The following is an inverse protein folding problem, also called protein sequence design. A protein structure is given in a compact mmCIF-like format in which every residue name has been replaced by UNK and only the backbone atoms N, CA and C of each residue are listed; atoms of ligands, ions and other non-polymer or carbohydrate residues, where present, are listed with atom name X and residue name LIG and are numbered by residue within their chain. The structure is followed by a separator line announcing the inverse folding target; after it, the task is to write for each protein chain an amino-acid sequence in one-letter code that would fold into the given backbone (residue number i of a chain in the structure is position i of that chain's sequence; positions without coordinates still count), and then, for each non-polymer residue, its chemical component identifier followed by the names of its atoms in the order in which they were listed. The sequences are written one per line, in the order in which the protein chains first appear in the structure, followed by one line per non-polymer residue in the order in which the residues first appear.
data_IF_833275919486
#
_entry.id   IF_833275919486
#
_cell.length_a   1.000
_cell.length_b   1.000
_cell.length_c   1.000
_cell.angle_alpha   90.00
_cell.angle_beta   90.00
_cell.angle_gamma   90.00
#
_symmetry.space_group_name_H-M   'P 1'
#
loop_
_entity.id
_entity.type
_entity.pdbx_description
1 polymer ?
#
# COMPACT_ATOMS: atom_id res chain seq x y z
N UNK A 1 6.01 3.97 39.10
CA UNK A 1 5.82 3.18 38.45
C UNK A 1 4.32 3.96 37.77
N UNK A 2 4.70 4.27 36.41
CA UNK A 2 3.62 5.27 35.50
C UNK A 2 3.43 4.28 34.17
N UNK A 3 2.03 3.98 33.74
CA UNK A 3 1.95 3.52 32.58
C UNK A 3 2.12 4.15 31.36
N UNK A 4 2.82 4.05 30.15
CA UNK A 4 3.17 4.52 28.98
C UNK A 4 1.76 4.40 28.19
N UNK A 5 0.97 5.29 27.95
CA UNK A 5 -0.09 5.42 26.87
C UNK A 5 0.51 5.31 25.54
N UNK A 6 0.55 3.94 24.87
CA UNK A 6 0.97 3.69 23.51
C UNK A 6 0.21 4.64 22.16
N UNK A 7 0.31 5.92 22.11
CA UNK A 7 -0.44 6.62 21.41
C UNK A 7 -0.32 6.04 20.21
N UNK A 8 -1.16 4.88 19.42
CA UNK A 8 -1.33 4.05 18.06
C UNK A 8 -1.58 4.81 16.77
N UNK A 9 -0.21 5.47 16.11
CA UNK A 9 -0.30 6.00 15.13
C UNK A 9 -0.95 5.14 13.86
N UNK A 10 -1.75 4.79 14.01
CA UNK A 10 -2.12 3.80 12.90
C UNK A 10 -3.18 4.93 11.83
N UNK A 11 -2.17 5.39 10.99
CA UNK A 11 -2.59 5.98 9.51
C UNK A 11 -1.79 5.01 8.18
N UNK A 12 -2.45 5.57 7.09
CA UNK A 12 -2.52 4.56 6.11
C UNK A 12 -0.95 4.12 5.15
N UNK A 13 -0.03 3.22 5.79
CA UNK A 13 0.85 2.81 4.76
C UNK A 13 0.44 2.44 3.01
N UNK A 14 0.26 3.26 2.58
CA UNK A 14 -0.26 3.50 0.99
C UNK A 14 0.19 1.93 0.23
N UNK A 15 -0.03 0.75 -0.12
CA UNK A 15 1.04 0.20 -0.95
C UNK A 15 0.59 0.39 -1.60
N UNK A 16 1.57 1.02 -2.37
CA UNK A 16 1.34 1.35 -4.00
C UNK A 16 2.15 0.24 -4.85
N UNK A 17 1.65 -0.77 -4.57
CA UNK A 17 2.06 -1.71 -5.72
C UNK A 17 0.97 -1.47 -7.04
N UNK A 18 2.45 -1.09 -7.47
CA UNK A 18 1.93 -1.01 -9.81
C UNK A 18 2.58 -1.65 -9.89
N UNK A 19 1.88 -2.56 -11.06
CA UNK A 19 3.11 -3.70 -12.37
C UNK A 19 3.19 -2.75 -12.57
N UNK A 20 4.79 -2.15 -13.07
CA UNK A 20 5.24 -2.21 -14.33
C UNK A 20 4.97 -2.52 -15.42
N UNK A 21 3.82 -2.09 -16.30
CA UNK A 21 3.45 -2.64 -17.34
C UNK A 21 3.92 -2.63 -18.50
N UNK A 22 5.35 -3.27 -18.42
CA UNK A 22 6.31 -2.98 -19.97
C UNK A 22 5.36 -3.36 -21.47
N UNK A 23 4.87 -2.57 -22.04
CA UNK A 23 4.04 -3.10 -22.90
C UNK A 23 5.19 -3.89 -24.41
N UNK A 24 5.78 -4.70 -24.39
CA UNK A 24 6.22 -5.58 -25.36
C UNK A 24 5.73 -5.52 -26.53
N UNK A 25 6.25 -4.08 -27.56
CA UNK A 25 5.63 -3.82 -28.97
C UNK A 25 5.66 -4.96 -30.00
N UNK A 26 5.10 -5.58 -30.52
CA UNK A 26 5.21 -6.45 -31.53
C UNK A 26 5.43 -6.02 -32.46
N UNK A 27 6.71 -6.93 -33.51
CA UNK A 27 7.28 -7.01 -34.72
C UNK A 27 6.15 -7.91 -35.79
N UNK A 28 5.64 -7.47 -36.52
CA UNK A 28 5.03 -8.60 -37.39
C UNK A 28 5.78 -8.79 -39.02
N UNK A 29 5.42 -9.30 -39.61
CA UNK A 29 6.18 -10.69 -40.55
C UNK A 29 6.63 -10.40 -41.84
N UNK A 30 7.49 -11.15 -42.52
CA UNK A 30 7.02 -12.87 -43.16
C UNK A 30 8.07 -12.79 -43.97
N UNK A 31 8.70 -13.99 -44.28
CA UNK A 31 8.25 -15.83 -43.49
C UNK A 31 10.05 -16.09 -43.59
N UNK A 32 10.33 -17.35 -44.66
CA UNK A 32 10.72 -18.85 -43.99
C UNK A 32 11.83 -19.28 -44.36
N UNK A 33 12.89 -19.36 -43.59
CA UNK A 33 13.90 -20.86 -44.01
C UNK A 33 13.39 -22.00 -42.83
N UNK A 34 14.07 -23.30 -43.39
CA UNK A 34 13.53 -24.72 -42.72
C UNK A 34 14.56 -25.12 -41.28
N UNK A 35 14.24 -25.56 -40.50
CA UNK A 35 14.16 -26.05 -39.55
C UNK A 35 15.56 -26.19 -38.95
N UNK A 36 16.60 -25.70 -38.32
CA UNK A 36 17.53 -26.09 -37.32
C UNK A 36 16.71 -26.13 -35.94
N UNK A 37 16.87 -27.64 -35.22
CA UNK A 37 16.41 -28.02 -34.18
C UNK A 37 17.18 -27.49 -32.90
N UNK A 38 17.08 -26.36 -32.46
CA UNK A 38 17.40 -25.89 -31.43
C UNK A 38 16.06 -26.90 -30.14
N UNK A 39 16.84 -27.01 -29.54
CA UNK A 39 16.11 -28.11 -28.28
C UNK A 39 15.69 -26.92 -27.52
N UNK A 40 14.71 -26.23 -27.43
CA UNK A 40 14.16 -25.61 -26.37
C UNK A 40 14.56 -26.33 -25.07
N UNK A 41 14.92 -25.54 -24.43
CA UNK A 41 15.25 -25.62 -22.87
C UNK A 41 13.69 -25.95 -22.31
N UNK A 42 13.40 -27.65 -22.05
CA UNK A 42 11.92 -27.55 -21.01
C UNK A 42 11.82 -27.36 -19.72
N UNK A 43 11.25 -26.08 -19.85
CA UNK A 43 11.50 -25.24 -18.91
C UNK A 43 10.52 -23.98 -18.59
N UNK A 44 9.96 -23.37 -19.67
CA UNK A 44 9.14 -22.31 -19.55
C UNK A 44 7.45 -22.80 -19.45
N UNK A 45 7.80 -22.55 -17.63
CA UNK A 45 6.46 -22.77 -16.60
C UNK A 45 5.70 -21.32 -17.14
N UNK A 46 4.39 -22.17 -17.65
CA UNK A 46 3.19 -21.16 -18.03
C UNK A 46 1.99 -20.71 -16.78
N UNK A 47 2.61 -21.29 -15.67
CA UNK A 47 2.18 -20.85 -14.17
C UNK A 47 2.74 -19.62 -13.55
N UNK A 48 3.93 -18.81 -13.92
CA UNK A 48 4.04 -17.82 -13.33
C UNK A 48 3.21 -16.84 -14.09
N UNK A 49 2.92 -16.66 -15.26
CA UNK A 49 2.06 -15.38 -15.95
C UNK A 49 0.57 -15.37 -15.16
N UNK A 50 0.21 -16.43 -14.93
CA UNK A 50 -0.88 -16.66 -14.37
C UNK A 50 -1.20 -16.26 -13.05
N UNK A 51 -0.20 -16.30 -12.40
CA UNK A 51 -0.33 -16.02 -10.87
C UNK A 51 0.67 -14.48 -10.56
N UNK A 52 0.97 -13.79 -11.64
CA UNK A 52 0.95 -12.44 -11.92
C UNK A 52 -0.02 -11.40 -12.39
N UNK A 53 -0.99 -12.49 -12.92
CA UNK A 53 -2.42 -11.69 -13.54
C UNK A 53 -2.72 -11.59 -12.20
N UNK A 54 -3.38 -13.47 -11.31
CA UNK A 54 -3.88 -12.95 -9.95
C UNK A 54 -3.29 -12.14 -8.78
N UNK A 55 -2.38 -12.19 -8.54
CA UNK A 55 -1.45 -10.93 -8.34
C UNK A 55 -1.80 -9.56 -8.63
N UNK A 56 -2.49 -9.15 -10.15
CA UNK A 56 -2.59 -7.66 -10.50
C UNK A 56 -4.30 -7.82 -10.06
N UNK A 57 -4.55 -9.04 -10.07
CA UNK A 57 -6.43 -8.59 -10.11
C UNK A 57 -6.39 -8.38 -8.36
N UNK A 58 -5.93 -8.84 -7.30
CA UNK A 58 -5.47 -8.47 -5.93
C UNK A 58 -5.29 -6.89 -5.33
N UNK A 59 -3.95 -6.35 -6.54
CA UNK A 59 -4.18 -5.18 -6.21
C UNK A 59 -4.84 -4.28 -6.96
N UNK A 60 -5.50 -4.65 -8.11
CA UNK A 60 -6.89 -3.84 -8.20
C UNK A 60 -8.03 -4.05 -7.31
N UNK A 61 -8.21 -4.84 -6.48
CA UNK A 61 -9.29 -5.10 -5.81
C UNK A 61 -8.67 -3.99 -3.91
N UNK A 62 -7.62 -4.01 -3.63
CA UNK A 62 -6.78 -3.45 -3.06
C UNK A 62 -6.87 -1.81 -3.18
N UNK A 63 -6.56 -1.67 -4.07
CA UNK A 63 -6.28 -0.29 -4.44
C UNK A 63 -7.93 0.83 -4.91
N UNK A 64 -8.73 -0.42 -4.95
CA UNK A 64 -10.12 0.07 -4.64
C UNK A 64 -10.80 0.21 -3.58
N UNK A 65 -10.32 -0.62 -2.51
CA UNK A 65 -10.56 -0.37 -1.26
C UNK A 65 -9.81 0.72 -0.28
N UNK A 66 -8.64 0.87 -0.91
CA UNK A 66 -8.01 2.14 -0.58
C UNK A 66 -8.51 3.53 -0.95
N UNK A 67 -8.48 3.26 -1.88
CA UNK A 67 -9.19 4.48 -2.22
C UNK A 67 -9.93 5.96 -1.82
N UNK A 68 -11.04 4.85 -1.49
CA UNK A 68 -12.06 5.57 -0.32
C UNK A 68 -12.10 5.14 0.91
N UNK A 69 -11.37 4.03 1.40
CA UNK A 69 -12.14 3.42 2.56
C UNK A 69 -10.67 3.37 3.49
N UNK A 70 -10.64 4.19 4.67
CA UNK A 70 -9.65 4.16 5.68
C UNK A 70 -10.53 3.55 6.97
N UNK A 71 -10.54 2.17 6.88
CA UNK A 71 -11.15 1.94 8.43
C UNK A 71 -10.63 2.42 9.82
N UNK A 72 -9.52 2.73 10.18
CA UNK A 72 -9.34 3.64 11.08
C UNK A 72 -9.31 5.16 11.21
N UNK A 73 -9.35 5.49 10.13
CA UNK A 73 -9.93 7.05 10.02
C UNK A 73 -11.44 7.03 10.02
N UNK A 74 -12.17 6.36 9.47
CA UNK A 74 -13.85 6.30 10.01
C UNK A 74 -14.05 6.13 11.21
N UNK A 75 -13.37 4.52 12.00
CA UNK A 75 -13.66 4.75 13.38
C UNK A 75 -13.53 5.88 13.84
N UNK A 76 -12.23 6.17 14.00
CA UNK A 76 -11.95 7.69 14.74
C UNK A 76 -12.69 8.69 14.73
N UNK A 77 -13.20 8.67 13.58
CA UNK A 77 -14.01 9.97 13.05
C UNK A 77 -15.20 10.07 13.54
N UNK A 78 -15.91 8.70 13.26
CA UNK A 78 -17.24 8.33 14.22
C UNK A 78 -17.11 8.51 15.36
N UNK A 79 -16.20 7.91 16.15
CA UNK A 79 -16.18 8.37 17.89
C UNK A 79 -15.80 9.31 18.33
N UNK A 80 -15.26 10.73 17.43
CA UNK A 80 -15.19 11.71 17.49
C UNK A 80 -16.37 12.64 17.35
N UNK A 81 -17.29 12.05 16.35
CA UNK A 81 -18.36 13.18 15.87
C UNK A 81 -19.18 12.52 16.93
N UNK A 82 -19.24 10.78 17.18
CA UNK A 82 -20.51 10.79 18.16
C UNK A 82 -20.72 10.60 19.92
N UNK A 83 -19.70 11.66 20.66
CA UNK A 83 -19.38 11.28 21.87
C UNK A 83 -20.42 11.22 22.78
N UNK A 84 -21.40 11.09 22.61
CA UNK A 84 -22.97 11.03 23.35
C UNK A 84 -23.56 9.77 23.45
N UNK A 85 -23.12 9.26 22.33
CA UNK A 85 -23.62 7.28 22.15
C UNK A 85 -23.18 6.81 23.86
N UNK A 86 -21.68 6.93 24.27
CA UNK A 86 -21.41 6.72 25.22
C UNK A 86 -22.09 7.01 26.48
N UNK A 87 -23.10 7.93 26.65
CA UNK A 87 -23.64 8.45 27.42
C UNK A 87 -25.35 8.15 28.11
N UNK A 88 -25.26 6.98 28.87
CA UNK A 88 -26.62 6.44 29.00
C UNK A 88 -27.46 7.55 29.35
N UNK A 89 -28.59 6.98 28.97
CA UNK A 89 -29.63 8.48 29.21
C UNK A 89 -29.95 9.65 28.27
N UNK A 90 -29.30 10.06 28.00
CA UNK A 90 -28.89 11.32 27.04
C UNK A 90 -29.29 11.27 25.85
N UNK A 91 -30.51 12.13 25.41
CA UNK A 91 -30.74 11.99 23.67
C UNK A 91 -30.10 12.39 22.85
N UNK A 92 -30.05 12.07 21.82
CA UNK A 92 -29.07 12.14 20.61
C UNK A 92 -30.08 13.29 19.69
N UNK A 93 -28.97 14.59 19.34
CA UNK A 93 -29.41 15.51 18.78
C UNK A 93 -28.53 15.81 17.86
N UNK A 94 -27.58 14.68 17.68
CA UNK A 94 -27.01 14.54 16.37
C UNK A 94 -26.55 13.31 15.92
N UNK A 95 -26.04 12.76 15.22
CA UNK A 95 -25.22 11.44 14.62
C UNK A 95 -24.34 11.93 13.56
N UNK A 96 -23.43 10.91 13.45
CA UNK A 96 -22.97 11.65 11.97
C UNK A 96 -21.90 10.30 11.72
N UNK A 97 -21.81 9.55 10.15
CA UNK A 97 -20.81 8.44 10.38
C UNK A 97 -20.38 8.53 8.67
N UNK A 98 -18.73 9.17 8.37
CA UNK A 98 -18.71 9.68 6.98
C UNK A 98 -17.89 8.61 5.94
N UNK A 99 -18.66 6.99 6.38
CA UNK A 99 -17.47 6.06 6.16
C UNK A 99 -18.91 5.90 4.24
N UNK A 100 -18.45 5.83 3.54
CA UNK A 100 -18.72 4.80 2.25
C UNK A 100 -18.91 2.97 2.51
N UNK A 101 -19.79 2.68 1.75
CA UNK A 101 -20.24 1.45 1.58
C UNK A 101 -18.50 0.67 0.52
N UNK A 102 -18.95 -1.06 0.89
CA UNK A 102 -17.12 -1.59 0.40
C UNK A 102 -17.87 -2.23 -0.74
N UNK A 103 -19.09 -2.52 -2.03
CA UNK A 103 -19.49 -3.35 -3.00
C UNK A 103 -18.35 -3.24 -3.77
N UNK A 104 -17.68 -2.03 -4.56
CA UNK A 104 -16.77 -2.22 -4.92
C UNK A 104 -15.55 -2.81 -5.11
N UNK A 105 -14.84 -2.61 -3.74
CA UNK A 105 -14.41 -3.85 -3.24
C UNK A 105 -14.26 -5.45 -2.91
N UNK A 106 -15.30 -5.60 -2.50
CA UNK A 106 -16.26 -6.95 -2.77
C UNK A 106 -16.14 -7.47 -4.01
N UNK A 107 -16.52 -7.14 -5.08
CA UNK A 107 -16.88 -7.42 -6.62
C UNK A 107 -15.45 -7.76 -6.89
N UNK A 108 -14.49 -6.93 -6.79
CA UNK A 108 -13.19 -7.04 -7.13
C UNK A 108 -12.64 -7.86 -6.37
N UNK A 109 -12.37 -8.27 -4.89
CA UNK A 109 -12.00 -9.82 -3.90
C UNK A 109 -12.50 -11.12 -4.94
N UNK A 110 -13.64 -11.03 -5.01
CA UNK A 110 -14.69 -12.32 -6.12
C UNK A 110 -13.76 -12.79 -6.90
N UNK A 111 -13.11 -11.52 -7.94
CA UNK A 111 -12.98 -12.01 -9.18
C UNK A 111 -11.63 -12.45 -8.89
N UNK A 112 -10.90 -11.74 -8.25
CA UNK A 112 -9.25 -12.44 -8.10
C UNK A 112 -9.53 -13.84 -7.18
N UNK A 113 -10.04 -13.74 -6.22
CA UNK A 113 -10.56 -15.09 -5.47
C UNK A 113 -11.14 -16.31 -6.99
N UNK A 114 -11.60 -15.67 -7.78
CA UNK A 114 -12.62 -16.74 -8.99
C UNK A 114 -11.13 -17.19 -10.25
N UNK A 115 -9.97 -16.53 -10.11
CA UNK A 115 -8.86 -17.35 -10.60
C UNK A 115 -8.58 -18.36 -10.19
N UNK A 116 -8.55 -19.74 -11.29
CA UNK A 116 -8.16 -20.91 -10.96
C UNK A 116 -6.83 -21.56 -10.40
N UNK A 117 -5.64 -20.63 -10.74
CA UNK A 117 -4.40 -20.66 -10.10
C UNK A 117 -3.77 -20.46 -8.45
N UNK A 118 -3.37 -21.47 -7.97
CA UNK A 118 -3.41 -20.94 -6.19
C UNK A 118 -2.06 -19.75 -6.56
N UNK A 119 -2.43 -18.96 -5.01
CA UNK A 119 -1.22 -18.19 -5.25
C UNK A 119 -1.94 -17.60 -3.30
N UNK A 120 -1.39 -19.04 -2.93
CA UNK A 120 -1.94 -19.25 -1.00
C UNK A 120 -1.61 -18.27 -0.39
N UNK A 121 -0.24 -17.57 -0.31
CA UNK A 121 0.39 -15.93 0.30
C UNK A 121 -0.56 -14.70 0.50
N UNK A 122 -1.40 -14.66 -0.76
CA UNK A 122 -2.74 -13.89 -1.03
C UNK A 122 -4.01 -14.52 -0.89
N UNK A 123 -4.19 -15.84 -0.97
CA UNK A 123 -5.36 -16.08 -1.29
C UNK A 123 -6.20 -16.41 0.76
N UNK A 124 -5.38 -16.81 1.09
CA UNK A 124 -6.23 -16.89 2.63
C UNK A 124 -5.98 -15.57 3.26
N UNK A 125 -5.00 -14.55 3.43
CA UNK A 125 -5.34 -13.12 4.00
C UNK A 125 -6.77 -12.44 3.31
N UNK A 126 -6.25 -12.58 1.79
CA UNK A 126 -7.89 -12.36 0.88
C UNK A 126 -8.67 -12.20 1.25
N UNK A 127 -9.24 -14.24 1.71
CA UNK A 127 -10.54 -14.62 2.27
C UNK A 127 -10.60 -13.78 3.63
N UNK A 128 -9.90 -13.58 4.38
CA UNK A 128 -10.18 -13.16 5.92
C UNK A 128 -10.81 -11.36 5.62
N UNK A 129 -9.71 -10.79 4.88
CA UNK A 129 -10.39 -9.56 4.19
C UNK A 129 -11.92 -9.55 3.77
N UNK A 130 -12.11 -10.50 2.81
CA UNK A 130 -13.43 -9.92 2.23
C UNK A 130 -14.22 -10.67 3.42
N UNK A 131 -14.26 -11.40 4.34
CA UNK A 131 -15.11 -11.95 5.02
C UNK A 131 -15.09 -10.53 6.60
N UNK A 132 -14.51 -9.90 6.17
CA UNK A 132 -14.49 -8.58 7.38
C UNK A 132 -15.31 -7.61 6.65
N UNK A 133 -14.78 -7.16 5.03
CA UNK A 133 -15.48 -6.24 4.46
C UNK A 133 -17.13 -7.07 4.06
N UNK A 134 -17.59 -8.15 4.10
CA UNK A 134 -18.85 -9.06 3.96
C UNK A 134 -19.77 -8.03 5.62
N UNK A 135 -18.56 -8.34 6.78
CA UNK A 135 -19.39 -8.42 8.10
C UNK A 135 -19.60 -6.88 8.31
N UNK A 136 -18.97 -5.61 7.84
CA UNK A 136 -18.80 -4.36 7.97
C UNK A 136 -19.74 -3.58 7.21
N UNK A 137 -20.08 -4.04 6.02
CA UNK A 137 -21.05 -3.40 4.34
C UNK A 137 -22.24 -3.44 5.14
N UNK A 138 -22.94 -4.39 5.74
CA UNK A 138 -24.29 -3.84 6.22
C UNK A 138 -24.34 -3.14 7.11
N UNK A 139 -23.73 -2.51 8.09
CA UNK A 139 -23.53 -2.14 9.35
C UNK A 139 -22.89 -0.40 9.15
N UNK A 140 -22.43 -0.10 7.81
CA UNK A 140 -21.93 0.68 7.47
C UNK A 140 -23.20 1.88 6.91
N UNK A 141 -23.87 0.31 5.61
CA UNK A 141 -25.45 1.28 5.12
C UNK A 141 -26.14 1.08 6.16
N UNK A 142 -26.39 0.53 7.32
CA UNK A 142 -27.19 1.16 8.18
C UNK A 142 -26.92 2.47 8.67
N UNK A 143 -25.85 2.16 9.42
CA UNK A 143 -25.04 3.78 9.67
C UNK A 143 -25.27 4.78 8.86
N UNK A 144 -25.10 4.74 7.88
CA UNK A 144 -25.54 6.25 6.68
C UNK A 144 -27.05 6.08 6.71
N UNK A 145 -27.75 5.27 6.84
CA UNK A 145 -29.15 5.23 6.61
C UNK A 145 -30.00 5.86 7.59
N UNK A 146 -29.53 5.42 8.91
CA UNK A 146 -29.79 6.10 10.30
C UNK A 146 -29.39 8.00 10.24
N UNK A 147 -28.28 8.26 10.17
CA UNK A 147 -27.84 9.62 9.51
C UNK A 147 -28.79 10.44 8.60
N UNK A 148 -29.33 9.45 7.57
CA UNK A 148 -29.59 10.44 6.04
C UNK A 148 -31.13 10.62 6.74
N UNK A 149 -32.09 9.64 7.31
CA UNK A 149 -33.39 9.50 7.97
C UNK A 149 -33.23 10.53 9.28
N UNK A 150 -32.24 10.94 9.86
CA UNK A 150 -32.58 11.54 11.21
C UNK A 150 -33.40 10.83 12.30
N UNK A 151 -33.64 9.62 12.07
CA UNK A 151 -34.13 8.95 13.21
C UNK A 151 -33.72 8.63 14.31
N UNK A 152 -32.46 9.39 14.40
CA UNK A 152 -32.34 10.01 16.23
C UNK A 152 -32.75 10.57 16.90
N UNK A 153 -33.58 11.79 16.40
CA UNK A 153 -33.96 12.43 16.55
C UNK A 153 -35.59 11.97 17.13
N UNK A 154 -36.42 10.96 16.74
CA UNK A 154 -37.58 10.08 17.04
C UNK A 154 -37.11 9.14 18.35
N UNK A 155 -36.36 8.17 17.83
CA UNK A 155 -35.85 7.39 18.84
C UNK A 155 -34.92 7.48 19.74
N UNK A 156 -34.48 9.25 19.86
CA UNK A 156 -33.75 9.74 20.95
C UNK A 156 -32.03 8.91 21.47
N UNK A 157 -31.80 8.18 20.21
CA UNK A 157 -30.19 7.56 19.88
C UNK A 157 -30.36 6.31 20.33
N UNK A 158 -31.61 5.72 20.42
CA UNK A 158 -31.74 3.83 21.18
C UNK A 158 -30.95 3.07 20.21
N UNK A 159 -31.32 3.13 18.71
CA UNK A 159 -30.60 2.12 17.40
C UNK A 159 -28.85 2.21 16.86
N UNK A 160 -28.96 4.13 17.18
CA UNK A 160 -27.25 4.31 17.51
C UNK A 160 -26.51 3.62 18.82
N UNK A 161 -26.94 3.04 19.79
CA UNK A 161 -25.90 2.52 21.16
C UNK A 161 -26.54 1.32 20.50
N UNK A 162 -27.31 0.98 20.18
CA UNK A 162 -27.61 -0.98 19.45
C UNK A 162 -26.27 -0.94 18.40
N UNK A 163 -26.47 -0.21 17.32
CA UNK A 163 -25.03 -0.61 16.74
C UNK A 163 -24.23 -0.25 16.99
N UNK A 164 -23.27 0.55 17.90
CA UNK A 164 -21.89 1.27 18.12
C UNK A 164 -21.03 0.29 18.27
N UNK A 165 -21.78 -0.60 19.70
CA UNK A 165 -20.67 -1.80 19.81
C UNK A 165 -20.30 -2.82 18.35
N UNK A 166 -21.32 -3.27 17.59
CA UNK A 166 -21.00 -4.08 16.48
C UNK A 166 -20.34 -3.56 15.69
N UNK A 167 -20.69 -2.09 15.08
CA UNK A 167 -20.45 -1.21 14.52
C UNK A 167 -18.62 -0.86 14.54
N UNK A 168 -18.47 -0.52 15.89
CA UNK A 168 -16.75 -0.22 16.45
C UNK A 168 -16.04 -1.35 16.20
N UNK A 169 -16.32 -2.73 16.39
CA UNK A 169 -15.90 -3.76 16.73
C UNK A 169 -15.73 -4.52 15.03
N UNK A 170 -16.63 -4.10 14.15
CA UNK A 170 -16.50 -4.33 12.82
C UNK A 170 -15.95 -3.50 12.27
N UNK A 171 -15.72 -2.19 12.29
CA UNK A 171 -14.34 -1.14 11.16
C UNK A 171 -12.58 -1.39 12.08
N UNK A 172 -12.74 -2.07 13.60
CA UNK A 172 -11.79 -2.43 13.98
C UNK A 172 -11.10 -3.83 13.47
N UNK A 173 -11.74 -4.76 13.19
CA UNK A 173 -11.71 -6.17 12.14
C UNK A 173 -11.57 -6.01 10.95
N UNK A 174 -11.93 -5.41 10.02
CA UNK A 174 -11.72 -4.78 8.51
C UNK A 174 -10.59 -4.22 8.80
N UNK A 175 -10.38 -3.33 9.95
CA UNK A 175 -9.03 -2.29 9.77
C UNK A 175 -7.62 -3.45 9.62
N UNK A 176 -8.12 -4.28 10.70
CA UNK A 176 -6.86 -5.51 10.80
C UNK A 176 -7.15 -6.04 9.98
N UNK A 177 -7.72 -6.54 8.99
CA UNK A 177 -7.82 -7.29 7.92
C UNK A 177 -7.20 -6.90 6.78
N UNK A 178 -7.09 -5.53 6.46
CA UNK A 178 -6.99 -4.42 5.29
C UNK A 178 -5.09 -4.39 5.82
N UNK A 179 -4.93 -3.97 6.84
CA UNK A 179 -3.19 -3.81 7.00
C UNK A 179 -2.69 -5.29 7.00
N UNK A 180 -3.29 -6.37 7.85
CA UNK A 180 -2.62 -8.12 7.17
C UNK A 180 -2.67 -8.11 5.76
N UNK A 181 -3.61 -7.89 4.90
CA UNK A 181 -4.00 -7.90 3.59
C UNK A 181 -2.29 -7.45 2.71
N UNK A 182 -2.78 -6.12 3.14
CA UNK A 182 -1.38 -4.75 2.56
C UNK A 182 -0.14 -5.11 2.65
N UNK A 183 0.30 -6.23 4.07
CA UNK A 183 1.47 -6.92 4.25
C UNK A 183 1.97 -7.68 3.41
N UNK A 184 0.80 -8.67 3.23
CA UNK A 184 1.05 -9.89 2.43
C UNK A 184 1.15 -9.12 0.75
N UNK A 185 0.21 -8.45 0.09
CA UNK A 185 0.24 -7.92 -0.96
C UNK A 185 1.89 -7.09 -1.09
N UNK A 186 1.90 -6.53 -0.27
CA UNK A 186 3.46 -5.64 -0.24
C UNK A 186 4.75 -7.04 -0.32
N UNK A 187 4.66 -7.94 0.45
CA UNK A 187 5.61 -9.24 0.51
C UNK A 187 5.67 -9.83 -0.89
N UNK A 188 4.50 -10.20 -1.42
CA UNK A 188 4.47 -10.75 -2.91
C UNK A 188 4.58 -10.11 -4.16
N UNK A 189 4.85 -8.67 -4.20
CA UNK A 189 4.86 -7.67 -5.14
C UNK A 189 6.41 -7.48 -4.76
N UNK A 190 7.30 -7.44 -3.79
CA UNK A 190 8.56 -7.40 -3.76
C UNK A 190 8.72 -8.57 -4.05
N UNK A 191 8.63 -9.50 -3.93
CA UNK A 191 9.37 -11.06 -4.57
C UNK A 191 9.02 -11.17 -6.54
N UNK A 192 8.26 -10.35 -6.25
CA UNK A 192 7.54 -10.38 -8.15
C UNK A 192 8.67 -9.73 -8.54
N UNK A 193 9.24 -8.33 -8.08
CA UNK A 193 10.02 -7.29 -8.42
C UNK A 193 11.34 -7.92 -8.39
N UNK A 194 11.59 -8.35 -7.60
CA UNK A 194 13.03 -9.02 -7.16
C UNK A 194 13.45 -9.97 -8.18
N UNK A 195 12.31 -10.70 -8.91
CA UNK A 195 13.06 -11.64 -9.90
C UNK A 195 12.51 -10.92 -11.33
N UNK A 196 12.43 -9.93 -11.25
CA UNK A 196 12.12 -8.97 -12.42
C UNK A 196 13.61 -8.27 -12.18
N UNK A 197 14.23 -7.63 -11.41
CA UNK A 197 15.15 -7.22 -11.47
C UNK A 197 16.44 -7.92 -12.08
N UNK A 198 16.39 -9.18 -11.59
CA UNK A 198 17.36 -10.03 -11.51
C UNK A 198 17.11 -10.82 -13.30
N UNK A 199 16.30 -10.56 -13.64
CA UNK A 199 15.90 -11.16 -15.16
C UNK A 199 16.19 -9.68 -16.32
N UNK A 200 16.09 -8.39 -15.53
CA UNK A 200 17.05 -7.23 -16.39
C UNK A 200 18.29 -7.09 -16.32
N UNK A 201 18.22 -6.45 -18.00
CA UNK A 201 19.76 -6.44 -18.06
C UNK A 201 20.60 -5.15 -17.59
N UNK A 202 21.51 -5.35 -16.41
CA UNK A 202 21.69 -4.36 -15.85
C UNK A 202 22.81 -3.34 -16.52
N UNK A 203 22.65 -1.86 -15.67
CA UNK A 203 22.83 -0.81 -16.38
C UNK A 203 22.17 -0.41 -17.42
N UNK A 204 20.88 -0.84 -17.44
CA UNK A 204 19.78 -0.15 -18.32
C UNK A 204 18.80 0.98 -17.43
N UNK A 205 18.19 1.91 -17.97
CA UNK A 205 17.23 3.03 -17.11
C UNK A 205 16.36 2.01 -16.74
N UNK A 206 15.67 0.79 -16.98
CA UNK A 206 14.60 0.29 -15.94
C UNK A 206 15.28 -0.34 -15.24
N UNK A 207 16.35 -1.23 -15.24
CA UNK A 207 17.20 -1.92 -14.27
C UNK A 207 17.19 -1.19 -12.63
N UNK A 208 17.41 0.17 -13.12
CA UNK A 208 18.02 1.21 -11.81
C UNK A 208 16.72 1.61 -11.46
N UNK A 209 15.74 1.97 -12.09
CA UNK A 209 14.46 2.99 -12.08
C UNK A 209 13.99 1.53 -10.57
N UNK A 210 13.94 0.37 -11.67
CA UNK A 210 13.48 -0.89 -10.21
C UNK A 210 13.98 -1.03 -9.32
N UNK A 211 15.31 -1.28 -9.19
CA UNK A 211 16.47 -0.85 -8.21
C UNK A 211 15.55 -0.16 -6.80
N UNK A 212 16.28 1.03 -7.39
CA UNK A 212 15.84 2.38 -6.86
C UNK A 212 14.14 2.05 -6.07
N UNK A 213 13.30 1.58 -6.82
CA UNK A 213 11.81 1.52 -6.40
C UNK A 213 11.18 0.06 -5.37
N UNK A 214 11.92 -0.89 -5.47
CA UNK A 214 12.94 -2.02 -4.62
C UNK A 214 13.11 -1.48 -3.05
N UNK A 215 14.32 -1.15 -3.09
CA UNK A 215 15.09 -0.55 -2.16
C UNK A 215 14.28 0.40 -1.19
N UNK A 216 13.72 1.35 -1.95
CA UNK A 216 12.42 2.28 -1.22
C UNK A 216 11.42 1.94 -1.06
N UNK A 217 10.74 0.80 -1.28
CA UNK A 217 9.92 0.16 -0.72
C UNK A 217 10.55 -0.95 0.69
N UNK A 218 11.64 -1.78 0.53
CA UNK A 218 12.37 -1.98 1.64
C UNK A 218 12.47 -0.96 3.08
N UNK A 219 13.10 -0.15 3.04
CA UNK A 219 13.28 1.05 3.46
C UNK A 219 11.59 1.73 4.08
N UNK A 220 10.48 1.51 3.40
CA UNK A 220 9.27 1.68 3.94
C UNK A 220 9.00 0.69 4.74
N UNK A 221 9.13 -0.29 4.51
CA UNK A 221 8.58 -1.73 5.60
C UNK A 221 9.54 -1.70 6.74
N UNK A 222 11.34 -1.12 7.02
CA UNK A 222 11.94 -0.75 7.74
C UNK A 222 11.89 0.30 8.95
N UNK A 223 11.11 1.46 8.39
CA UNK A 223 10.53 2.52 8.79
C UNK A 223 9.25 2.46 9.70
N UNK A 224 8.00 1.29 8.48
CA UNK A 224 6.83 0.96 9.31
C UNK A 224 7.20 -0.08 10.93
N UNK A 225 8.39 -0.76 10.24
CA UNK A 225 8.54 -1.71 11.83
C UNK A 225 9.24 -1.32 13.21
N UNK A 226 10.11 0.17 12.55
CA UNK A 226 10.26 0.97 13.49
C UNK A 226 9.08 2.03 14.29
N UNK A 227 8.41 2.20 13.21
CA UNK A 227 7.41 2.81 14.08
C UNK A 227 6.30 2.05 15.19
N UNK A 228 6.38 0.69 14.77
CA UNK A 228 5.47 -0.21 15.31
C UNK A 228 6.37 -0.18 16.61
N UNK A 229 7.52 -0.50 16.63
CA UNK A 229 8.46 -1.11 17.68
C UNK A 229 9.93 -0.51 17.69
N UNK A 230 10.47 0.74 18.73
CA UNK A 230 11.51 0.93 18.42
C UNK A 230 12.61 0.62 17.72
N UNK A 231 12.73 -0.94 18.84
CA UNK A 231 14.12 -1.77 18.24
C UNK A 231 14.65 -2.13 17.09
N UNK A 232 13.52 -1.90 16.32
CA UNK A 232 14.08 -1.71 14.72
C UNK A 232 14.22 -0.83 13.68
N UNK A 233 14.72 0.51 15.28
CA UNK A 233 15.25 1.56 14.31
C UNK A 233 16.64 1.18 13.47
N UNK A 234 17.09 0.96 14.38
CA UNK A 234 18.65 0.33 13.30
C UNK A 234 18.34 0.21 12.18
N UNK A 235 17.44 -0.78 12.19
CA UNK A 235 17.43 -1.70 10.53
C UNK A 235 16.81 -0.41 9.13
N UNK A 236 16.56 0.80 9.78
CA UNK A 236 16.07 1.76 9.26
C UNK A 236 17.95 2.38 8.56
N UNK A 237 18.92 2.31 9.05
CA UNK A 237 20.05 2.63 8.50
C UNK A 237 20.60 2.36 7.11
N UNK A 238 20.59 0.00 7.28
CA UNK A 238 20.77 -0.73 6.53
C UNK A 238 20.21 -0.42 5.25
N UNK A 239 18.83 0.01 5.48
CA UNK A 239 17.70 0.28 4.32
C UNK A 239 18.21 1.49 3.61
N UNK A 240 18.27 2.50 4.06
CA UNK A 240 18.72 3.63 3.68
C UNK A 240 19.95 3.55 3.27
N UNK A 241 20.96 3.22 3.49
CA UNK A 241 22.05 2.83 2.56
C UNK A 241 22.36 2.23 1.26
N UNK A 242 21.32 0.97 0.85
CA UNK A 242 20.77 0.50 -0.05
C UNK A 242 19.67 1.49 -0.79
N UNK A 243 19.15 2.48 -0.84
CA UNK A 243 18.09 3.32 -1.46
C UNK A 243 19.72 4.53 -2.11
N UNK A 244 20.42 5.11 -1.21
CA UNK A 244 21.22 6.10 -1.32
C UNK A 244 22.52 5.32 -2.45
N UNK A 245 23.00 3.97 -2.26
CA UNK A 245 23.54 2.99 -3.07
C UNK A 245 22.80 3.32 -4.97
N UNK A 246 21.94 2.42 -4.91
CA UNK A 246 20.75 2.60 -5.95
C UNK A 246 20.19 3.88 -6.33
N UNK A 247 19.91 4.95 -5.56
CA UNK A 247 19.87 6.44 -6.54
C UNK A 247 21.12 6.75 -6.92
N UNK A 248 22.73 6.14 -6.20
CA UNK A 248 24.05 7.18 -6.57
C UNK A 248 23.93 6.27 -8.49
N UNK A 249 23.61 4.71 -8.13
CA UNK A 249 24.01 4.13 -9.16
C UNK A 249 23.00 4.88 -10.06
N UNK A 250 21.65 4.90 -9.98
CA UNK A 250 21.24 5.46 -10.83
C UNK A 250 21.47 6.91 -11.87
N UNK A 251 21.92 7.73 -10.57
CA UNK A 251 22.64 9.04 -11.07
C UNK A 251 23.82 8.95 -12.43
N UNK A 252 24.70 7.50 -12.05
CA UNK A 252 25.76 7.21 -12.96
C UNK A 252 25.55 7.16 -14.56
N UNK A 253 24.04 7.00 -15.05
CA UNK A 253 23.31 6.86 -16.63
C UNK A 253 23.45 8.06 -16.68
N UNK A 254 23.48 9.46 -16.42
CA UNK A 254 24.00 10.56 -16.56
C UNK A 254 25.19 10.73 -17.29
N UNK A 255 26.25 10.07 -17.08
CA UNK A 255 27.54 10.50 -17.42
C UNK A 255 27.97 9.18 -18.53
N UNK A 256 27.10 8.85 -19.36
CA UNK A 256 27.23 7.89 -20.72
C UNK A 256 27.18 8.57 -21.85
N UNK A 257 27.85 9.07 -22.59
CA UNK A 257 27.93 9.78 -23.82
C UNK A 257 27.58 9.02 -24.95
N UNK A 258 27.54 7.83 -24.90
CA UNK A 258 27.16 6.76 -25.94
C UNK A 258 26.20 5.91 -25.61
N UNK A 259 25.14 6.21 -24.40
CA UNK A 259 23.70 5.88 -24.47
C UNK A 259 22.76 7.01 -25.35
N UNK A 260 21.88 6.25 -25.78
CA UNK A 260 20.67 7.47 -26.29
C UNK A 260 20.64 8.10 -25.03
N UNK A 261 19.65 9.01 -25.21
CA UNK A 261 19.00 9.55 -23.88
C UNK A 261 17.96 9.35 -23.22
N UNK A 262 18.38 8.06 -22.37
CA UNK A 262 17.94 7.47 -21.18
C UNK A 262 17.76 8.37 -19.88
N UNK A 263 18.33 9.25 -19.76
CA UNK A 263 18.22 10.23 -18.67
C UNK A 263 17.50 11.68 -19.27
N UNK A 264 16.18 11.54 -19.21
CA UNK A 264 15.18 12.77 -19.13
C UNK A 264 15.07 13.66 -17.81
N UNK A 265 15.16 14.53 -18.15
CA UNK A 265 14.85 15.53 -16.69
C UNK A 265 13.87 15.18 -15.81
N UNK A 266 12.77 14.49 -16.12
CA UNK A 266 12.18 13.48 -14.96
C UNK A 266 12.55 12.40 -14.87
N UNK A 267 13.84 12.18 -14.96
CA UNK A 267 14.65 10.97 -14.23
C UNK A 267 15.46 11.51 -13.79
N UNK A 268 15.93 12.60 -13.54
CA UNK A 268 16.45 13.68 -12.67
C UNK A 268 15.46 14.34 -11.47
N UNK A 269 14.17 14.36 -11.90
CA UNK A 269 13.45 14.64 -10.78
C UNK A 269 12.88 13.58 -9.78
N UNK A 270 13.08 12.68 -10.63
CA UNK A 270 12.84 11.20 -9.79
C UNK A 270 14.43 10.70 -8.66
N UNK A 271 15.28 11.27 -9.52
CA UNK A 271 16.19 11.38 -8.72
C UNK A 271 16.67 11.91 -7.31
N UNK A 272 16.06 13.14 -7.44
CA UNK A 272 15.91 14.43 -6.99
C UNK A 272 15.42 14.11 -5.17
N UNK A 273 13.82 13.42 -6.09
CA UNK A 273 12.54 13.33 -5.14
C UNK A 273 13.40 12.02 -3.88
N UNK A 274 14.38 11.36 -4.82
CA UNK A 274 14.85 10.17 -3.43
C UNK A 274 15.74 10.33 -2.65
N UNK A 275 16.64 11.85 -3.34
CA UNK A 275 17.38 12.52 -2.33
C UNK A 275 17.12 13.24 -1.22
N UNK A 276 15.80 13.74 -1.52
CA UNK A 276 15.11 14.58 -1.03
C UNK A 276 14.34 13.22 0.14
N UNK A 277 13.70 12.49 0.13
CA UNK A 277 13.54 11.15 1.09
C UNK A 277 14.59 10.27 1.73
N UNK A 278 15.80 10.72 1.04
CA UNK A 278 17.17 10.60 2.43
C UNK A 278 17.15 10.93 3.14
N UNK A 279 16.97 12.61 2.78
CA UNK A 279 17.29 13.38 3.87
C UNK A 279 15.64 13.36 4.39
N UNK A 280 14.83 13.19 4.66
CA UNK A 280 13.51 13.11 4.81
C UNK A 280 13.71 12.42 5.75
N UNK A 281 14.38 11.20 5.73
CA UNK A 281 14.48 9.48 6.23
C UNK A 281 15.48 9.76 7.52
N UNK A 282 16.56 10.21 7.46
CA UNK A 282 17.59 11.18 8.59
C UNK A 282 17.04 11.55 9.51
N UNK A 283 16.02 12.62 9.41
CA UNK A 283 15.09 13.92 10.37
C UNK A 283 14.19 12.57 11.09
N UNK A 284 13.73 11.71 10.37
CA UNK A 284 12.30 10.67 10.61
C UNK A 284 13.51 10.00 12.05
N UNK A 285 14.71 9.18 11.06
CA UNK A 285 15.56 8.58 12.56
C UNK A 285 16.10 9.64 13.83
N UNK A 286 16.12 10.89 13.44
CA UNK A 286 16.74 11.43 14.78
C UNK A 286 15.33 11.67 15.30
N UNK A 287 14.51 12.05 15.28
CA UNK A 287 13.07 12.31 15.87
C UNK A 287 12.50 10.77 16.34
N UNK A 288 12.98 9.94 15.99
CA UNK A 288 12.96 7.99 16.37
C UNK A 288 13.31 7.97 17.83
N UNK A 289 14.97 8.75 17.47
CA UNK A 289 15.90 8.75 18.94
C UNK A 289 16.00 9.62 19.62
N UNK A 290 15.08 10.81 19.64
CA UNK A 290 15.58 12.00 20.63
C UNK A 290 14.44 12.67 20.93
N UNK A 291 13.59 11.73 20.41
CA UNK A 291 11.34 12.68 20.10
C UNK A 291 10.61 12.10 20.91
N UNK A 292 9.93 13.22 21.64
CA UNK A 292 8.85 12.87 22.10
C UNK A 292 7.74 12.44 20.79
N UNK A 293 6.21 11.45 21.24
CA UNK A 293 5.28 10.93 20.60
C UNK A 293 4.49 11.46 19.24
N UNK A 294 4.84 13.20 19.73
CA UNK A 294 4.18 14.13 18.69
C UNK A 294 5.38 14.58 17.27
N UNK A 295 6.82 14.73 17.99
CA UNK A 295 7.92 14.48 16.95
C UNK A 295 7.80 13.84 15.97
N UNK A 296 7.77 12.39 16.55
CA UNK A 296 7.84 11.27 15.83
C UNK A 296 6.51 11.08 14.63
N UNK A 297 5.41 11.36 15.33
CA UNK A 297 4.36 11.34 14.13
C UNK A 297 4.21 12.42 12.98
N UNK A 298 4.78 13.69 13.74
CA UNK A 298 4.85 14.66 12.76
C UNK A 298 5.73 14.41 11.39
N UNK A 299 7.45 14.15 11.61
CA UNK A 299 7.98 13.63 11.07
C UNK A 299 7.69 12.33 9.99
N UNK A 300 6.96 11.56 10.79
CA UNK A 300 6.58 9.94 10.07
C UNK A 300 5.68 10.58 8.87
N UNK A 301 4.48 11.50 9.33
CA UNK A 301 3.91 12.16 8.34
C UNK A 301 4.92 12.88 7.15
N UNK A 302 5.38 13.60 7.67
CA UNK A 302 6.15 13.99 6.57
C UNK A 302 7.38 13.09 5.29
N UNK A 303 7.12 12.06 6.01
CA UNK A 303 8.06 11.01 5.40
C UNK A 303 7.32 10.31 4.58
N UNK A 304 6.11 9.99 5.03
CA UNK A 304 5.26 9.31 3.47
C UNK A 304 4.78 10.37 2.95
N UNK A 305 4.61 11.63 2.99
CA UNK A 305 4.92 12.55 1.42
C UNK A 305 5.80 12.77 1.01
N UNK A 306 7.02 12.27 1.47
CA UNK A 306 7.81 12.36 0.41
C UNK A 306 8.45 10.71 -0.09
N UNK A 307 8.23 10.11 0.59
CA UNK A 307 7.58 8.51 -0.21
C UNK A 307 6.71 8.87 -1.22
N UNK A 308 5.40 9.26 -1.45
CA UNK A 308 4.18 9.21 -2.23
C UNK A 308 5.20 10.14 -3.70
N UNK A 309 5.46 11.46 -3.46
CA UNK A 309 6.21 12.58 -4.07
C UNK A 309 6.76 11.56 -4.69
N UNK A 310 8.29 10.69 -4.08
CA UNK A 310 8.85 10.01 -5.25
C UNK A 310 8.72 8.37 -5.77
N UNK A 311 7.63 7.86 -5.18
CA UNK A 311 7.05 6.94 -6.20
C UNK A 311 5.86 7.72 -7.34
N UNK A 312 5.38 8.64 -6.79
CA UNK A 312 4.60 9.30 -8.31
C UNK A 312 5.79 9.93 -9.32
N UNK A 313 6.90 10.71 -9.04
CA UNK A 313 8.37 10.80 -9.91
C UNK A 313 8.87 9.65 -10.82
N UNK A 314 8.70 8.47 -9.89
CA UNK A 314 9.48 7.07 -10.38
C UNK A 314 8.15 6.78 -11.85
N UNK A 315 6.91 7.14 -11.40
CA UNK A 315 6.19 6.07 -12.91
C UNK A 315 6.51 7.26 -14.23
N UNK A 316 6.58 8.69 -14.32
CA UNK A 316 7.16 9.34 -15.22
C UNK A 316 8.24 9.13 -15.74
N UNK A 317 9.30 8.60 -14.90
CA UNK A 317 10.88 8.65 -15.37
C UNK A 317 11.28 7.44 -16.72
N UNK A 318 10.98 8.00 -17.57
CA UNK A 318 11.27 6.57 -18.78
C UNK A 318 10.13 6.22 -19.56
N UNK A 319 8.80 7.31 -19.78
CA UNK A 319 8.26 7.44 -20.62
C UNK A 319 8.74 7.85 -21.90
#
# INVERSE_FOLDING_TARGET
MTAFRRSNVARLVSVLALPLVVVLAGCKPEAPAAPSAAVAPAGLVVPEKQQAEKLNAYVVAYNKLLQWHSFGKILRDYQRANPKIAKAGAPLDSYSFGGGDVDDALRAFDKAMAMTQPLPELDEPGKVLKAALEAVNPLIKEARTYESTKEYLSDKGAKARQMDAPLVAALGAANKATATFGTALSGQTLKRDEAELAALKPGTLGFHKLKVSLETRKLASAVKLALDDKQNVPAIDTALQAVSAANTELGTLRKDPKAPPAWDPVCAMYKDKIDTLIGGTRTLVSAMKDGSGKAVADAANQWFDMRNKAVDASNSCGD
#
